data_IF_893442498129
#
_entry.id   IF_893442498129
#
_cell.length_a   1.000
_cell.length_b   1.000
_cell.length_c   1.000
_cell.angle_alpha   90.00
_cell.angle_beta   90.00
_cell.angle_gamma   90.00
#
_symmetry.space_group_name_H-M   'P 1'
#
loop_
_entity.id
_entity.type
_entity.pdbx_description
1 polymer ?
#
# COMPACT_ATOMS: atom_id res chain seq x y z
N UNK A 1 3.16 -11.31 -26.42
CA UNK A 1 4.15 -10.62 -25.43
C UNK A 1 2.98 -8.72 -24.90
N UNK A 2 1.90 -8.85 -24.09
CA UNK A 2 1.22 -7.79 -23.88
C UNK A 2 1.90 -7.14 -22.55
N UNK A 3 2.10 -5.89 -22.38
CA UNK A 3 2.69 -5.31 -21.36
C UNK A 3 1.80 -4.51 -20.16
N UNK A 4 1.78 -4.93 -18.99
CA UNK A 4 1.48 -4.41 -17.92
C UNK A 4 1.30 -2.62 -17.78
N UNK A 5 0.42 -2.37 -17.32
CA UNK A 5 0.14 -0.76 -17.21
C UNK A 5 0.16 0.17 -16.53
N UNK A 6 1.31 0.63 -15.03
CA UNK A 6 1.06 1.37 -14.39
C UNK A 6 0.17 3.21 -14.82
N UNK A 7 -0.95 3.41 -13.86
CA UNK A 7 -1.65 4.18 -14.32
C UNK A 7 -1.89 5.02 -13.11
N UNK A 8 -2.45 6.67 -13.33
CA UNK A 8 -2.24 7.76 -12.39
C UNK A 8 -3.79 7.66 -12.16
N UNK A 9 -4.41 8.23 -11.39
CA UNK A 9 -6.05 9.04 -10.95
C UNK A 9 -5.94 9.99 -10.55
N UNK A 10 -6.09 10.94 -11.00
CA UNK A 10 -6.53 12.15 -10.48
C UNK A 10 -8.11 11.54 -9.65
N UNK A 11 -8.47 11.44 -8.14
CA UNK A 11 -9.11 11.54 -7.48
C UNK A 11 -9.61 12.57 -6.43
N UNK A 12 -10.69 13.81 -7.09
CA UNK A 12 -10.83 14.37 -6.22
C UNK A 12 -12.36 13.72 -5.12
N UNK A 13 -13.03 13.92 -4.24
CA UNK A 13 -14.32 13.52 -3.54
C UNK A 13 -15.30 13.13 -4.39
N UNK A 14 -15.36 13.55 -6.29
CA UNK A 14 -16.43 13.46 -6.91
C UNK A 14 -15.72 13.55 -8.16
N UNK A 15 -14.76 12.80 -8.68
CA UNK A 15 -14.03 11.93 -10.12
C UNK A 15 -12.79 11.60 -9.93
N UNK A 16 -12.16 10.59 -10.89
CA UNK A 16 -11.44 9.57 -10.89
C UNK A 16 -11.00 9.76 -12.27
N UNK A 17 -9.57 10.19 -12.59
CA UNK A 17 -9.43 10.42 -13.92
C UNK A 17 -8.17 9.74 -13.87
N UNK A 18 -7.40 8.98 -14.94
CA UNK A 18 -6.51 8.03 -14.91
C UNK A 18 -5.45 8.28 -16.21
N UNK A 19 -4.08 8.47 -15.72
CA UNK A 19 -2.62 8.63 -17.13
C UNK A 19 -1.93 7.42 -16.68
N UNK A 20 -1.54 6.82 -18.16
CA UNK A 20 -0.46 5.51 -18.26
C UNK A 20 1.03 5.92 -18.30
N UNK A 21 1.56 5.28 -17.37
CA UNK A 21 3.43 4.69 -17.94
C UNK A 21 3.79 3.63 -18.27
N UNK A 22 4.89 3.48 -19.04
CA UNK A 22 5.21 2.07 -19.23
C UNK A 22 6.54 2.03 -19.10
N UNK A 23 7.88 0.50 -18.82
CA UNK A 23 7.25 -0.59 -18.88
C UNK A 23 7.74 -2.02 -17.76
N UNK A 24 7.81 -2.77 -18.16
CA UNK A 24 7.92 -4.49 -17.28
C UNK A 24 7.00 -4.52 -15.58
N UNK A 25 6.70 -5.99 -15.53
CA UNK A 25 6.48 -6.36 -15.02
C UNK A 25 6.42 -6.05 -13.12
N UNK A 26 5.74 -5.22 -13.36
CA UNK A 26 5.85 -4.06 -11.50
C UNK A 26 4.37 -4.22 -11.10
N UNK A 27 4.37 -5.03 -9.69
CA UNK A 27 3.53 -5.48 -9.02
C UNK A 27 3.44 -4.32 -7.77
N UNK A 28 2.81 -3.79 -6.91
CA UNK A 28 2.45 -3.04 -5.70
C UNK A 28 3.52 -1.82 -5.86
N UNK A 29 3.36 -0.51 -6.32
CA UNK A 29 4.30 -0.22 -6.83
C UNK A 29 3.92 1.03 -5.34
N UNK A 30 4.93 1.70 -5.14
CA UNK A 30 5.24 2.95 -4.32
C UNK A 30 5.58 4.04 -4.51
N UNK A 31 5.18 5.13 -4.95
CA UNK A 31 5.88 6.53 -5.51
C UNK A 31 5.55 7.60 -4.55
N UNK A 32 7.09 8.50 -4.77
CA UNK A 32 6.89 9.67 -4.11
C UNK A 32 7.37 10.59 -5.29
N UNK A 33 7.09 12.32 -4.93
CA UNK A 33 7.56 13.61 -6.11
C UNK A 33 8.30 14.38 -5.10
N UNK A 34 9.82 14.42 -5.48
CA UNK A 34 11.02 15.03 -4.92
C UNK A 34 11.48 15.78 -6.06
N UNK A 35 11.70 17.11 -5.74
CA UNK A 35 12.14 18.32 -6.90
C UNK A 35 11.34 18.00 -7.98
N UNK A 36 10.42 17.42 -8.65
CA UNK A 36 9.66 17.74 -9.69
C UNK A 36 10.09 16.12 -10.30
N UNK A 37 10.61 15.11 -9.39
CA UNK A 37 11.11 13.69 -10.22
C UNK A 37 10.28 12.53 -9.05
N UNK A 38 9.56 12.09 -10.31
CA UNK A 38 8.98 10.63 -9.88
C UNK A 38 10.25 9.52 -9.28
N UNK A 39 9.78 8.98 -7.97
CA UNK A 39 10.96 8.06 -7.57
C UNK A 39 9.80 7.14 -7.06
N UNK A 40 9.82 5.56 -8.63
CA UNK A 40 9.08 4.51 -8.35
C UNK A 40 10.06 3.79 -8.12
N UNK A 41 9.24 2.81 -6.48
CA UNK A 41 9.79 1.14 -6.69
C UNK A 41 8.39 0.29 -7.03
N UNK A 42 8.93 -0.87 -7.30
CA UNK A 42 7.73 -2.27 -7.28
C UNK A 42 8.92 -3.43 -7.53
N UNK A 43 7.75 -4.15 -7.08
CA UNK A 43 7.94 -5.34 -7.04
C UNK A 43 8.11 -6.48 -8.35
N UNK A 44 9.71 -6.58 -8.56
CA UNK A 44 10.02 -7.57 -9.47
C UNK A 44 10.10 -8.80 -9.39
N UNK A 45 9.94 -9.71 -10.87
CA UNK A 45 10.07 -11.18 -10.42
C UNK A 45 11.60 -11.46 -10.14
N UNK A 46 12.33 -12.18 -9.87
CA UNK A 46 13.44 -12.17 -9.31
C UNK A 46 14.00 -13.91 -8.95
N UNK A 47 14.98 -13.93 -9.72
CA UNK A 47 15.67 -15.16 -9.71
C UNK A 47 15.97 -16.45 -8.38
N UNK A 48 16.18 -15.32 -7.59
CA UNK A 48 16.45 -15.63 -5.92
C UNK A 48 16.13 -14.62 -5.43
N UNK A 49 15.66 -14.81 -4.00
CA UNK A 49 15.07 -13.82 -2.56
C UNK A 49 14.26 -13.38 -2.85
N UNK A 50 13.61 -13.12 -2.02
CA UNK A 50 11.86 -12.69 -1.78
C UNK A 50 11.56 -11.19 -1.04
N UNK A 51 11.47 -10.45 -1.84
CA UNK A 51 11.02 -9.12 -1.20
C UNK A 51 10.31 -8.36 -2.68
N UNK A 52 8.87 -7.89 -1.71
CA UNK A 52 7.52 -7.55 -2.80
C UNK A 52 7.08 -6.23 -2.00
N UNK A 53 5.81 -5.81 -2.32
CA UNK A 53 4.93 -4.69 -1.94
C UNK A 53 5.86 -3.40 -1.30
N UNK A 54 6.96 -3.04 -1.69
CA UNK A 54 7.61 -1.82 -1.10
C UNK A 54 6.98 -0.36 -0.86
N UNK A 55 7.45 0.14 0.28
CA UNK A 55 6.97 1.73 0.82
C UNK A 55 7.59 2.36 1.10
N UNK A 56 7.89 3.39 0.40
CA UNK A 56 8.89 3.99 0.61
C UNK A 56 8.90 5.58 1.01
N UNK A 57 9.40 6.26 1.94
CA UNK A 57 9.50 7.17 2.68
C UNK A 57 10.71 7.89 2.82
N UNK A 58 10.49 9.57 3.32
CA UNK A 58 11.51 9.91 4.61
C UNK A 58 11.73 9.85 5.76
N UNK A 59 12.53 9.34 6.61
CA UNK A 59 12.18 9.34 8.28
C UNK A 59 13.16 10.62 8.70
N UNK A 60 12.36 11.82 8.72
CA UNK A 60 13.02 12.88 8.80
C UNK A 60 14.20 12.69 10.61
N UNK A 61 13.41 12.38 11.44
CA UNK A 61 14.27 12.39 12.61
C UNK A 61 15.29 11.54 12.02
N UNK A 62 15.77 10.51 11.30
CA UNK A 62 17.07 10.01 10.91
C UNK A 62 17.57 10.73 9.83
N UNK A 63 17.09 11.60 9.11
CA UNK A 63 17.43 11.69 7.98
C UNK A 63 17.64 10.70 6.80
N UNK A 64 16.98 9.57 6.95
CA UNK A 64 17.33 8.46 5.73
C UNK A 64 15.82 8.03 5.34
N UNK A 65 15.95 7.43 3.80
CA UNK A 65 14.97 7.54 2.91
C UNK A 65 14.73 5.66 3.61
N UNK A 66 13.04 5.13 4.53
CA UNK A 66 12.86 4.41 4.43
C UNK A 66 12.31 3.37 3.35
N UNK A 67 12.95 2.34 2.80
CA UNK A 67 11.96 0.99 1.79
C UNK A 67 11.67 0.35 2.72
N UNK A 68 10.36 0.25 3.05
CA UNK A 68 9.74 -1.37 3.90
C UNK A 68 9.16 -2.26 3.13
N UNK A 69 9.20 -3.12 3.27
CA UNK A 69 8.81 -4.11 2.32
C UNK A 69 8.68 -5.35 3.12
N UNK A 70 8.51 -6.91 2.36
CA UNK A 70 8.16 -8.03 2.75
C UNK A 70 8.99 -8.73 2.27
N UNK A 71 9.77 -9.91 3.12
CA UNK A 71 10.60 -10.88 3.30
C UNK A 71 10.23 -12.10 3.79
N UNK A 72 9.24 -12.60 3.68
CA UNK A 72 8.62 -13.36 4.70
C UNK A 72 8.63 -12.83 6.09
N UNK A 73 9.15 -11.77 6.67
CA UNK A 73 8.76 -11.30 7.23
C UNK A 73 8.50 -9.62 7.26
N UNK A 74 8.35 -8.36 7.88
CA UNK A 74 8.39 -7.55 7.51
C UNK A 74 9.34 -6.41 8.01
N UNK A 75 10.28 -6.26 7.17
CA UNK A 75 11.36 -5.36 6.48
C UNK A 75 11.85 -4.34 6.02
N UNK A 76 12.92 -3.86 6.13
CA UNK A 76 13.14 -2.71 5.53
C UNK A 76 14.44 -2.11 5.09
N UNK A 77 15.25 -1.23 4.72
CA UNK A 77 16.45 -1.10 4.48
C UNK A 77 16.68 0.83 4.06
N UNK A 78 17.50 1.10 4.47
CA UNK A 78 17.58 2.95 4.31
C UNK A 78 18.59 3.37 3.46
N UNK A 79 18.72 4.39 3.14
CA UNK A 79 19.54 4.88 2.24
C UNK A 79 19.35 6.76 2.22
N UNK A 80 20.42 7.37 2.48
CA UNK A 80 20.79 8.62 2.14
C UNK A 80 20.23 9.28 0.92
N UNK A 81 20.14 8.64 0.13
CA UNK A 81 20.15 9.36 -1.28
C UNK A 81 18.90 8.48 -2.35
N UNK A 82 17.84 8.57 -2.15
CA UNK A 82 16.73 8.20 -2.58
C UNK A 82 17.23 8.33 -4.35
N UNK A 83 17.92 8.61 -5.03
CA UNK A 83 18.09 8.81 -6.08
C UNK A 83 19.48 8.39 -6.80
N UNK A 84 19.87 7.07 -5.67
CA UNK A 84 21.13 6.39 -5.71
C UNK A 84 20.15 4.43 -5.71
N UNK A 85 19.73 3.58 -6.39
CA UNK A 85 19.52 2.93 -6.40
C UNK A 85 20.19 1.86 -5.97
N UNK A 86 21.77 1.70 -5.89
CA UNK A 86 22.76 1.00 -5.18
C UNK A 86 22.95 1.47 -3.77
N UNK A 87 22.73 2.25 -3.42
CA UNK A 87 22.52 2.97 -1.91
C UNK A 87 22.21 2.48 -1.00
N UNK A 88 20.82 1.71 -1.03
CA UNK A 88 20.05 1.02 -0.09
C UNK A 88 20.95 -0.26 0.79
N UNK A 89 20.69 0.02 2.28
CA UNK A 89 21.15 -0.67 3.12
C UNK A 89 20.92 -2.45 2.68
N UNK A 90 21.31 -3.08 3.41
CA UNK A 90 21.10 -4.40 3.94
C UNK A 90 19.73 -4.75 4.18
N UNK A 91 18.53 -5.85 4.21
CA UNK A 91 17.84 -5.83 4.78
C UNK A 91 17.35 -5.94 6.41
N UNK A 92 17.23 -5.09 7.04
CA UNK A 92 16.79 -5.47 8.66
C UNK A 92 15.05 -5.89 8.59
N UNK A 93 14.74 -6.66 9.63
CA UNK A 93 13.24 -6.83 10.32
C UNK A 93 13.19 -5.94 11.33
N UNK A 94 12.07 -5.84 11.23
CA UNK A 94 10.64 -4.61 12.03
C UNK A 94 10.98 -5.92 13.35
N UNK A 95 10.69 -7.06 13.35
CA UNK A 95 10.02 -8.35 14.14
C UNK A 95 11.82 -9.89 13.89
N UNK A 96 11.90 -10.31 14.67
CA UNK A 96 12.29 -11.24 15.17
C UNK A 96 12.17 -12.29 14.18
N UNK A 97 10.69 -12.55 14.18
CA UNK A 97 9.93 -13.72 13.37
C UNK A 97 8.75 -12.87 13.27
N UNK A 98 7.50 -13.75 12.45
CA UNK A 98 6.36 -13.52 12.80
C UNK A 98 5.70 -13.53 14.13
N UNK A 99 4.79 -12.66 14.24
CA UNK A 99 4.23 -12.20 15.19
C UNK A 99 2.82 -13.89 16.18
N UNK A 100 3.41 -13.94 16.56
CA UNK A 100 2.45 -15.45 17.22
C UNK A 100 1.01 -15.23 16.99
N UNK A 101 0.25 -13.90 17.51
CA UNK A 101 -1.14 -12.93 16.76
C UNK A 101 -1.71 -13.38 15.67
N UNK A 102 -0.46 -13.06 14.53
CA UNK A 102 -0.69 -12.96 13.49
C UNK A 102 -0.79 -14.62 13.13
N UNK A 103 0.30 -14.93 13.36
CA UNK A 103 0.21 -16.83 12.93
C UNK A 103 -1.33 -17.53 13.46
N UNK A 104 -1.45 -17.15 14.95
CA UNK A 104 -3.29 -17.39 15.38
C UNK A 104 -3.96 -17.09 14.16
N UNK A 105 -4.23 -16.24 13.58
CA UNK A 105 -5.06 -15.75 12.67
C UNK A 105 -5.06 -15.94 11.42
N UNK A 106 -4.23 -16.29 10.90
CA UNK A 106 -4.05 -16.25 9.49
C UNK A 106 -4.74 -17.25 8.99
N UNK A 107 -4.85 -18.29 8.96
CA UNK A 107 -5.31 -19.34 8.47
C UNK A 107 -4.67 -19.88 6.80
N UNK A 108 -5.13 -20.15 6.01
CA UNK A 108 -4.28 -20.76 4.84
C UNK A 108 -3.87 -19.02 3.62
N UNK A 109 -4.19 -17.53 4.54
CA UNK A 109 -3.21 -16.61 3.93
C UNK A 109 -1.83 -16.50 4.14
N UNK A 110 -1.70 -15.46 3.64
CA UNK A 110 0.12 -15.06 3.85
C UNK A 110 -0.14 -13.63 4.03
N UNK A 111 1.17 -13.41 5.27
CA UNK A 111 1.73 -11.99 6.09
C UNK A 111 2.23 -11.10 4.83
N UNK A 112 1.55 -10.36 4.19
CA UNK A 112 1.63 -9.11 3.47
C UNK A 112 1.98 -7.39 3.63
N UNK A 113 2.03 -7.12 2.35
CA UNK A 113 1.62 -5.70 2.20
C UNK A 113 1.63 -4.67 3.62
N UNK A 114 3.00 -4.74 3.64
CA UNK A 114 4.19 -3.67 5.05
C UNK A 114 3.36 -2.52 4.45
N UNK A 115 2.71 -1.45 5.43
CA UNK A 115 2.72 -0.13 5.51
C UNK A 115 2.70 0.46 6.92
N UNK A 116 4.09 1.52 6.73
CA UNK A 116 4.26 2.18 8.39
C UNK A 116 3.64 3.83 7.51
N UNK A 117 3.11 4.14 9.12
CA UNK A 117 3.20 5.40 9.00
C UNK A 117 3.36 6.11 10.56
N UNK A 118 3.95 7.51 10.81
CA UNK A 118 3.70 8.17 12.36
C UNK A 118 3.17 9.07 12.25
N UNK A 119 2.46 9.22 13.81
CA UNK A 119 1.81 10.41 13.98
C UNK A 119 3.31 11.30 15.06
N UNK A 120 3.04 12.14 16.21
CA UNK A 120 3.83 13.03 16.54
C UNK A 120 4.40 12.31 17.98
N UNK A 121 4.16 11.31 18.04
CA UNK A 121 4.21 10.29 19.04
C UNK A 121 4.86 9.26 18.92
N UNK A 122 4.24 8.63 17.72
CA UNK A 122 4.28 7.05 17.65
C UNK A 122 4.91 6.77 16.06
N UNK A 123 4.98 5.52 15.61
CA UNK A 123 5.24 5.00 14.35
C UNK A 123 4.22 4.06 14.64
N UNK A 124 3.57 3.49 13.61
CA UNK A 124 2.93 1.83 13.23
C UNK A 124 3.36 1.46 12.12
N UNK A 125 3.07 0.13 12.09
CA UNK A 125 2.96 -0.33 11.17
C UNK A 125 1.93 -1.41 10.76
N UNK A 126 1.15 -1.25 10.17
CA UNK A 126 -0.67 -2.23 9.29
C UNK A 126 0.00 -2.67 8.49
N UNK A 127 -0.23 -4.42 8.56
CA UNK A 127 -0.02 -5.71 7.48
C UNK A 127 -1.34 -6.21 7.66
N UNK A 128 -1.57 -6.90 6.42
CA UNK A 128 -2.56 -7.96 5.95
C UNK A 128 -2.06 -9.80 6.34
N UNK A 129 -3.23 -10.23 5.95
CA UNK A 129 -3.22 -11.90 6.12
C UNK A 129 -3.53 -12.31 4.88
N UNK A 130 -3.81 -11.86 4.31
CA UNK A 130 -4.83 -12.29 2.63
C UNK A 130 -6.27 -13.27 3.34
N UNK A 131 -6.51 -12.63 4.53
CA UNK A 131 -7.49 -13.72 5.49
C UNK A 131 -8.44 -12.75 6.28
N UNK A 132 -9.03 -11.39 5.83
CA UNK A 132 -9.76 -10.99 6.57
C UNK A 132 -9.31 -9.91 7.70
N UNK A 133 -7.99 -9.18 7.58
CA UNK A 133 -7.28 -9.41 8.72
C UNK A 133 -6.60 -8.06 8.64
N UNK A 134 -7.09 -6.66 9.22
CA UNK A 134 -5.58 -5.90 8.97
C UNK A 134 -5.16 -5.32 10.34
N UNK A 135 -4.24 -6.05 10.43
CA UNK A 135 -3.35 -5.63 11.98
C UNK A 135 -2.77 -4.36 12.20
N UNK A 136 -2.12 -3.98 12.88
CA UNK A 136 -1.51 -2.64 13.64
C UNK A 136 -0.73 -3.07 14.74
N UNK A 137 0.64 -2.81 14.33
CA UNK A 137 2.01 -3.07 15.55
C UNK A 137 2.48 -1.38 15.64
N UNK A 138 2.83 -1.11 16.83
CA UNK A 138 3.56 0.06 16.94
C UNK A 138 4.67 0.31 18.12
N UNK A 139 5.06 1.42 17.68
CA UNK A 139 6.22 2.16 18.43
C UNK A 139 6.82 3.47 18.74
N UNK A 140 7.21 4.12 19.64
CA UNK A 140 7.25 5.67 19.81
C UNK A 140 8.17 5.78 18.49
N UNK A 141 8.05 6.88 18.09
CA UNK A 141 8.46 7.79 17.14
C UNK A 141 10.05 7.93 17.05
N UNK A 142 10.58 7.95 18.34
CA UNK A 142 11.74 8.35 18.79
C UNK A 142 12.64 6.94 19.03
N UNK A 143 11.99 5.87 19.00
CA UNK A 143 12.66 3.94 18.91
C UNK A 143 12.02 3.35 17.65
N UNK A 144 11.47 4.07 16.41
CA UNK A 144 11.61 3.64 15.37
C UNK A 144 12.98 3.80 14.61
N UNK A 145 13.41 2.61 14.08
CA UNK A 145 12.48 1.72 13.14
C UNK A 145 12.28 0.06 14.45
N UNK A 146 13.13 -0.02 15.90
CA UNK A 146 13.29 -0.47 16.68
C UNK A 146 11.83 -0.52 17.70
N UNK A 147 11.54 -2.13 18.39
CA UNK A 147 10.36 -2.07 19.50
C UNK A 147 9.38 -1.77 18.65
N UNK A 148 8.82 -2.26 17.35
CA UNK A 148 7.55 -2.19 16.99
C UNK A 148 6.75 -3.78 17.58
N UNK A 149 5.59 -3.44 18.65
CA UNK A 149 5.12 -4.42 19.23
C UNK A 149 3.62 -3.99 19.10
N UNK A 150 2.92 -4.90 20.23
CA UNK A 150 1.26 -4.66 20.93
C UNK A 150 0.88 -4.97 19.76
N UNK A 151 0.75 -5.97 19.23
CA UNK A 151 0.20 -6.00 17.83
C UNK A 151 -1.23 -6.67 18.18
N UNK A 152 -2.10 -5.61 17.50
CA UNK A 152 -3.64 -6.07 17.23
C UNK A 152 -4.32 -6.21 15.96
N UNK A 153 -5.49 -6.32 15.81
CA UNK A 153 -6.10 -6.23 14.75
C UNK A 153 -6.67 -5.49 14.73
N UNK A 154 -6.59 -3.88 14.16
CA UNK A 154 -7.09 -2.58 13.66
C UNK A 154 -8.70 -2.62 12.93
N UNK A 155 -8.90 -3.88 11.95
CA UNK A 155 -9.86 -3.77 11.18
C UNK A 155 -10.18 -5.11 10.80
N UNK A 156 -11.15 -5.93 10.70
CA UNK A 156 -11.47 -7.38 10.44
C UNK A 156 -13.31 -7.11 9.52
N UNK A 157 -13.37 -8.56 8.40
CA UNK A 157 -14.21 -8.98 8.23
C UNK A 157 -13.93 -10.18 7.76
N UNK A 158 -15.46 -10.91 8.10
CA UNK A 158 -15.81 -12.65 7.62
C UNK A 158 -15.54 -12.87 6.63
N UNK A 159 -16.16 -11.55 5.59
CA UNK A 159 -15.65 -12.22 4.00
C UNK A 159 -13.93 -11.52 3.77
N UNK A 160 -13.23 -12.69 3.88
CA UNK A 160 -11.82 -11.91 3.61
C UNK A 160 -11.27 -11.91 2.13
N UNK A 161 -12.40 -11.35 1.24
CA UNK A 161 -12.15 -10.85 -0.06
C UNK A 161 -12.71 -9.69 -0.17
N UNK A 162 -13.45 -8.89 1.14
CA UNK A 162 -13.79 -7.60 1.67
C UNK A 162 -12.75 -6.57 2.14
N UNK A 163 -11.84 -7.42 2.99
CA UNK A 163 -10.94 -6.60 3.39
C UNK A 163 -9.18 -7.67 3.03
N UNK A 164 -8.71 -7.93 2.10
CA UNK A 164 -7.93 -8.74 0.85
C UNK A 164 -6.29 -8.03 1.88
N UNK A 165 -6.26 -6.99 1.36
CA UNK A 165 -4.53 -6.74 1.27
C UNK A 165 -4.34 -5.37 0.56
N UNK A 166 -3.04 -5.13 -0.17
CA UNK A 166 -2.76 -3.91 -0.21
C UNK A 166 -3.13 -2.75 0.81
N UNK A 167 -3.11 -2.39 1.99
CA UNK A 167 -3.38 -1.70 2.97
C UNK A 167 -2.39 -0.08 2.32
N UNK A 168 -2.88 0.97 2.37
CA UNK A 168 -2.39 2.46 2.43
C UNK A 168 -2.96 3.31 3.94
N UNK A 169 -2.49 3.58 4.72
CA UNK A 169 -2.80 4.56 5.48
C UNK A 169 -2.67 6.17 5.27
N UNK A 170 -2.99 7.18 5.33
CA UNK A 170 -2.53 8.67 5.58
C UNK A 170 -3.29 9.45 6.20
N UNK A 171 -2.23 10.35 6.21
CA UNK A 171 -2.70 11.60 7.10
C UNK A 171 -3.16 12.45 5.88
N UNK A 172 -4.76 12.99 6.53
CA UNK A 172 -5.26 13.99 6.00
C UNK A 172 -4.84 15.47 5.59
N UNK A 173 -3.99 15.87 6.51
CA UNK A 173 -3.43 16.97 6.73
C UNK A 173 -4.65 17.86 8.13
N UNK A 174 -6.09 17.67 8.26
CA UNK A 174 -6.29 17.97 8.82
C UNK A 174 -7.04 17.24 10.32
N UNK A 175 -6.32 16.87 10.92
CA UNK A 175 -6.42 15.77 12.18
C UNK A 175 -7.29 14.49 12.05
N UNK A 176 -7.65 13.85 10.72
CA UNK A 176 -7.94 12.69 10.12
C UNK A 176 -7.05 11.97 9.40
N UNK A 177 -7.22 10.78 8.78
CA UNK A 177 -6.55 9.68 8.66
C UNK A 177 -7.80 9.10 7.85
N UNK A 178 -7.19 8.50 6.92
CA UNK A 178 -7.77 7.57 5.35
C UNK A 178 -6.74 6.34 5.48
N UNK A 179 -7.85 5.69 5.54
CA UNK A 179 -7.41 3.77 5.48
C UNK A 179 -8.30 3.55 3.73
N UNK A 180 -7.23 2.74 3.24
CA UNK A 180 -7.49 2.33 1.70
C UNK A 180 -7.26 0.52 2.32
N UNK A 181 -8.10 -0.17 1.51
CA UNK A 181 -7.70 -1.53 1.70
C UNK A 181 -7.88 -2.29 0.14
N UNK A 182 -7.18 -3.02 -0.12
CA UNK A 182 -7.99 -3.73 -1.71
C UNK A 182 -8.63 -4.85 -1.26
N UNK A 183 -9.83 -5.07 -2.05
CA UNK A 183 -10.95 -6.02 -1.89
C UNK A 183 -10.83 -6.67 -3.28
N UNK A 184 -11.56 -8.07 -3.57
CA UNK A 184 -11.85 -9.01 -4.57
C UNK A 184 -13.52 -8.49 -4.76
N UNK A 185 -13.95 -7.90 -5.89
CA UNK A 185 -15.28 -8.17 -5.99
C UNK A 185 -16.15 -9.32 -6.40
N UNK A 186 -16.97 -9.50 -6.27
CA UNK A 186 -18.38 -10.67 -6.78
C UNK A 186 -17.96 -10.69 -8.53
N UNK A 187 -16.93 -10.11 -8.63
CA UNK A 187 -17.04 -10.06 -10.76
C UNK A 187 -15.05 -10.87 -10.76
N UNK A 188 -14.77 -11.04 -9.40
CA UNK A 188 -13.33 -11.06 -9.55
C UNK A 188 -12.49 -9.96 -9.51
N UNK A 189 -12.45 -9.02 -9.91
CA UNK A 189 -11.88 -7.65 -10.32
C UNK A 189 -11.17 -7.18 -9.11
N UNK A 190 -9.72 -6.30 -8.68
CA UNK A 190 -9.44 -5.93 -7.82
C UNK A 190 -10.14 -4.51 -7.92
N UNK A 191 -10.72 -4.09 -6.32
CA UNK A 191 -11.26 -2.32 -5.99
C UNK A 191 -10.63 -2.12 -4.54
N UNK A 192 -11.04 -1.16 -4.02
CA UNK A 192 -10.62 -0.37 -3.00
C UNK A 192 -11.93 -0.14 -2.31
N UNK A 193 -11.40 -0.08 -1.06
CA UNK A 193 -12.28 -0.19 -0.03
C UNK A 193 -11.76 1.30 0.68
N UNK A 194 -12.39 2.50 1.37
CA UNK A 194 -12.20 3.25 2.36
C UNK A 194 -12.65 3.61 3.62
N UNK A 195 -11.86 3.77 4.87
CA UNK A 195 -11.95 4.21 6.12
C UNK A 195 -11.65 5.78 6.59
N UNK A 196 -12.06 6.07 6.86
CA UNK A 196 -11.42 7.23 8.28
C UNK A 196 -11.26 7.27 9.54
N UNK A 197 -10.50 7.86 10.18
CA UNK A 197 -10.57 7.45 11.44
C UNK A 197 -9.74 8.92 12.20
N UNK A 198 -9.74 9.15 13.30
CA UNK A 198 -9.26 10.38 13.72
C UNK A 198 -7.77 10.55 14.85
N UNK A 199 -7.39 8.63 14.87
CA UNK A 199 -6.25 8.56 15.74
C UNK A 199 -6.12 7.11 14.96
N UNK A 200 -4.73 6.88 14.67
CA UNK A 200 -3.97 5.77 13.78
C UNK A 200 -4.28 4.57 14.95
N UNK A 201 -4.49 4.46 15.96
CA UNK A 201 -4.67 3.90 17.15
C UNK A 201 -6.49 3.38 17.65
N UNK A 202 -7.02 4.34 16.90
CA UNK A 202 -8.66 4.23 17.12
C UNK A 202 -9.09 3.38 16.11
N UNK A 203 -10.84 3.84 16.07
CA UNK A 203 -11.46 3.02 15.19
C UNK A 203 -11.44 3.48 13.77
N UNK A 204 -11.98 2.46 12.61
CA UNK A 204 -11.69 2.98 11.48
C UNK A 204 -13.34 2.74 11.27
N UNK A 205 -13.86 3.89 10.13
CA UNK A 205 -15.26 4.35 10.13
C UNK A 205 -15.28 4.17 8.55
N UNK A 206 -16.52 3.27 8.32
CA UNK A 206 -16.36 3.19 6.59
C UNK A 206 -16.82 4.69 6.14
N UNK A 207 -16.30 4.52 5.04
CA UNK A 207 -16.28 5.91 4.18
C UNK A 207 -16.79 5.50 2.49
N UNK A 208 -15.94 4.95 1.86
CA UNK A 208 -17.01 3.99 0.65
C UNK A 208 -16.25 2.75 0.60
N UNK A 209 -17.04 1.93 1.20
CA UNK A 209 -16.76 0.64 1.46
C UNK A 209 -17.44 -0.68 0.96
N UNK A 210 -18.25 -0.43 -0.27
CA UNK A 210 -18.97 -1.29 -1.18
C UNK A 210 -18.59 -1.70 -2.24
N UNK A 211 -19.42 -2.50 -3.39
CA UNK A 211 -18.60 -2.58 -5.02
C UNK A 211 -19.55 -1.41 -5.47
N UNK A 212 -20.54 -1.30 -4.78
CA UNK A 212 -21.73 -0.19 -5.29
C UNK A 212 -20.72 1.28 -5.45
N UNK A 213 -20.25 1.71 -3.96
CA UNK A 213 -19.72 2.60 -3.77
C UNK A 213 -18.33 2.47 -3.32
N UNK A 214 -17.54 2.64 -4.06
CA UNK A 214 -16.01 2.16 -3.61
C UNK A 214 -14.54 3.44 -3.41
N UNK A 215 -14.02 2.73 -2.84
CA UNK A 215 -12.80 4.38 -3.23
C UNK A 215 -12.51 4.11 -4.83
N UNK A 216 -12.73 3.73 -5.68
CA UNK A 216 -11.61 3.18 -6.68
C UNK A 216 -11.80 1.40 -7.38
N UNK A 217 -12.90 1.27 -8.01
CA UNK A 217 -13.40 0.84 -9.26
C UNK A 217 -13.62 0.69 -10.51
N UNK A 218 -13.79 0.00 -11.39
CA UNK A 218 -13.97 0.08 -12.88
C UNK A 218 -15.88 0.78 -12.59
N UNK A 219 -16.52 0.39 -12.11
CA UNK A 219 -17.78 1.89 -12.20
C UNK A 219 -17.60 2.98 -11.68
N UNK A 220 -16.52 3.42 -11.03
CA UNK A 220 -16.16 4.63 -10.47
C UNK A 220 -14.63 5.40 -11.36
N UNK A 221 -14.20 4.72 -11.83
CA UNK A 221 -12.73 4.58 -12.72
C UNK A 221 -13.37 4.78 -13.92
N UNK A 222 -13.04 5.86 -14.63
CA UNK A 222 -13.38 6.66 -16.10
C UNK A 222 -12.03 6.35 -16.86
N UNK A 223 -11.59 5.68 -17.64
CA UNK A 223 -10.62 5.74 -19.07
C UNK A 223 -11.09 6.83 -20.09
N UNK A 224 -9.63 7.31 -20.48
CA UNK A 224 -9.83 8.44 -21.51
C UNK A 224 -9.78 7.66 -22.62
N UNK A 225 -9.99 6.73 -22.84
CA UNK A 225 -9.79 5.43 -24.08
C UNK A 225 -10.28 4.17 -23.23
N UNK A 226 -10.34 3.22 -24.42
CA UNK A 226 -10.76 1.72 -23.93
C UNK A 226 -10.44 1.41 -22.74
N UNK A 227 -10.95 0.72 -22.14
CA UNK A 227 -10.77 0.49 -20.66
C UNK A 227 -9.89 -0.66 -20.42
N UNK A 228 -8.68 -0.54 -20.27
CA UNK A 228 -7.50 -1.46 -20.50
C UNK A 228 -7.69 -2.80 -19.04
N UNK A 229 -8.20 -2.46 -18.23
CA UNK A 229 -8.51 -3.50 -17.13
C UNK A 229 -9.66 -2.80 -16.46
N UNK A 230 -10.11 -4.08 -15.29
CA UNK A 230 -11.56 -4.17 -14.81
C UNK A 230 -10.75 -4.15 -13.24
N UNK A 231 -9.55 -4.30 -12.94
CA UNK A 231 -8.87 -4.65 -11.84
C UNK A 231 -8.31 -3.04 -11.38
N UNK A 232 -8.56 -2.69 -10.43
CA UNK A 232 -7.87 -1.98 -10.13
C UNK A 232 -7.01 -2.19 -8.27
N UNK A 233 -5.86 -2.70 -8.99
CA UNK A 233 -5.30 -3.28 -7.73
C UNK A 233 -4.12 -2.63 -6.75
N UNK A 234 -3.41 -3.33 -6.16
CA UNK A 234 -2.29 -3.12 -5.15
C UNK A 234 -1.53 -1.29 -5.98
N UNK A 235 -1.61 -0.57 -5.07
CA UNK A 235 -1.05 1.12 -5.86
C UNK A 235 -0.76 2.12 -4.44
N UNK A 236 -0.56 2.91 -4.62
CA UNK A 236 -0.08 4.19 -3.74
C UNK A 236 -0.80 5.47 -3.97
N UNK A 237 -0.97 6.29 -3.40
CA UNK A 237 -1.43 7.77 -3.67
C UNK A 237 -0.04 8.69 -4.20
N UNK A 238 0.61 9.20 -4.94
CA UNK A 238 1.58 9.90 -5.08
C UNK A 238 1.58 11.05 -4.23
N UNK A 239 2.40 11.06 -3.36
CA UNK A 239 3.03 12.01 -2.17
C UNK A 239 4.34 13.25 -2.63
N UNK A 240 3.86 14.05 -2.50
CA UNK A 240 4.76 15.23 -2.40
C UNK A 240 4.95 15.57 -1.43
N UNK A 241 4.24 15.95 -0.14
CA UNK A 241 4.73 15.37 1.60
C UNK A 241 5.07 13.51 1.32
N UNK A 242 6.57 13.77 1.68
CA UNK A 242 7.70 12.18 1.18
C UNK A 242 7.96 12.05 2.59
N UNK A 243 7.86 12.58 3.83
CA UNK A 243 7.91 11.94 5.02
C UNK A 243 7.30 10.65 6.11
N UNK A 244 7.59 10.30 7.20
CA UNK A 244 6.83 9.43 7.96
C UNK A 244 5.42 9.87 8.05
N UNK A 245 4.55 10.46 8.18
CA UNK A 245 3.14 11.13 8.50
C UNK A 245 2.14 10.91 7.02
N UNK A 246 2.88 10.59 5.64
CA UNK A 246 2.67 10.14 4.68
C UNK A 246 1.12 10.81 4.58
N UNK A 247 1.51 12.58 4.32
CA UNK A 247 0.24 13.19 4.92
C UNK A 247 -0.11 13.56 2.92
N UNK A 248 -1.13 13.08 2.73
CA UNK A 248 -1.92 13.54 1.41
C UNK A 248 -2.51 15.47 1.27
N UNK A 249 -3.01 15.90 0.09
CA UNK A 249 -3.86 16.63 -0.12
C UNK A 249 -4.92 16.34 -0.87
N UNK A 250 -6.38 15.80 0.24
CA UNK A 250 -7.19 15.60 -0.36
C UNK A 250 -7.94 16.11 -2.05
N UNK A 251 -7.61 17.11 -1.85
CA UNK A 251 -7.74 18.18 -2.91
C UNK A 251 -6.88 17.63 -4.39
N UNK A 252 -7.05 16.96 -5.36
CA UNK A 252 -6.26 16.51 -6.26
C UNK A 252 -5.15 15.38 -6.35
N UNK A 253 -5.57 14.13 -5.69
CA UNK A 253 -5.40 13.06 -5.02
C UNK A 253 -5.17 12.28 -6.69
N UNK A 254 -3.30 11.25 -6.50
CA UNK A 254 -3.41 10.95 -7.78
C UNK A 254 -2.64 9.55 -7.27
N UNK A 255 -4.08 8.78 -7.54
CA UNK A 255 -3.25 7.05 -7.54
C UNK A 255 -2.75 6.33 -8.41
N UNK A 256 -1.64 5.90 -8.09
CA UNK A 256 -0.35 5.01 -9.06
C UNK A 256 -0.81 3.82 -8.06
N UNK A 257 -1.36 2.78 -9.68
CA UNK A 257 -2.40 1.60 -9.75
C UNK A 257 -1.73 0.57 -10.53
N UNK A 258 -1.66 -1.22 -10.02
CA UNK A 258 -1.79 -1.64 -10.63
C UNK A 258 -2.91 -2.26 -11.66
N UNK A 259 -2.99 -2.72 -12.74
CA UNK A 259 -4.33 -3.62 -13.31
C UNK A 259 -3.39 -4.53 -14.53
N UNK A 260 -4.14 -5.47 -14.60
CA UNK A 260 -4.12 -6.87 -15.55
C UNK A 260 -5.49 -6.56 -16.73
N UNK A 261 -4.71 -6.91 -18.21
CA UNK A 261 -5.59 -7.47 -19.06
C UNK A 261 -6.86 -8.09 -18.71
N UNK A 262 -8.60 -7.51 -19.05
CA UNK A 262 -9.69 -8.65 -18.57
C UNK A 262 -9.76 -9.97 -18.80
N UNK A 263 -8.86 -10.23 -19.80
CA UNK A 263 -9.05 -11.51 -20.37
C UNK A 263 -7.65 -12.44 -20.54
N UNK A 264 -6.39 -11.40 -19.29
CA UNK A 264 -5.50 -12.29 -19.05
C UNK A 264 -5.62 -13.11 -18.27
N UNK A 265 -4.67 -14.58 -18.36
CA UNK A 265 -5.44 -16.02 -17.36
C UNK A 265 -3.80 -16.51 -17.64
N UNK A 266 -3.63 -17.52 -16.50
CA UNK A 266 -2.50 -18.18 -16.10
C UNK A 266 -2.62 -17.80 -14.47
N UNK A 267 -1.21 -18.18 -14.18
CA UNK A 267 -0.82 -18.24 -12.92
C UNK A 267 -0.40 -16.71 -12.42
N UNK A 268 -0.94 -16.38 -11.11
CA UNK A 268 -1.22 -15.58 -10.24
C UNK A 268 0.06 -14.52 -10.21
N UNK A 269 0.92 -15.47 -9.99
CA UNK A 269 2.63 -14.85 -10.09
C UNK A 269 3.38 -14.14 -11.30
N UNK A 270 2.34 -15.24 -12.68
CA UNK A 270 2.68 -14.66 -13.93
C UNK A 270 2.01 -13.69 -14.43
N UNK A 271 0.82 -12.99 -13.90
CA UNK A 271 -0.24 -12.29 -14.56
C UNK A 271 0.57 -11.06 -15.44
N UNK A 272 0.12 -10.77 -15.98
CA UNK A 272 0.71 -9.42 -17.04
C UNK A 272 0.26 -8.21 -16.90
#
# INVERSE_FOLDING_TARGET
>A
MLPLRLSLISVCLAVVNVLSLRPCWNQSPTIVEVNGVYHVFASTAKEAGYCAAPQVFYFEPHKLWYLVYQNDNAAYATNSDISNPAGWSAPKNFFDSMRSFIWENIGNGNWVDMWTICDSSDCYLFTSDDNGHLYRSQTSLGNFPNGMGNTVIALQNTNTYALFGASNVYSTGDGEYLLLVEAIGSDGARYFRSWISTSLSGTWTSLADTEANPFARANNVKFSAEAWTKSISHGEIVRTNVDQTMTITPCNLRYLYQGVDPNGSGDYNAMP
#
